data_IF_286844109229
#
_entry.id   IF_286844109229
#
_cell.length_a   1.000
_cell.length_b   1.000
_cell.length_c   1.000
_cell.angle_alpha   90.00
_cell.angle_beta   90.00
_cell.angle_gamma   90.00
#
_symmetry.space_group_name_H-M   'P 1'
#
loop_
_entity.id
_entity.type
_entity.pdbx_description
1 polymer ?
#
# COMPACT_ATOMS: atom_id res chain seq x y z
N UNK A 1 33.62 2.93 24.11
CA UNK A 1 32.36 4.24 24.28
C UNK A 1 31.74 3.54 22.70
N UNK A 2 30.65 2.56 23.34
CA UNK A 2 29.72 2.72 21.59
C UNK A 2 28.66 3.59 21.87
N UNK A 3 28.53 4.44 20.47
CA UNK A 3 27.80 5.25 20.33
C UNK A 3 26.05 4.61 20.26
N UNK A 4 25.63 4.59 21.46
CA UNK A 4 24.47 4.22 21.33
C UNK A 4 23.40 5.38 20.26
N UNK A 5 23.39 5.07 19.25
CA UNK A 5 22.41 5.67 18.26
C UNK A 5 21.04 5.23 18.42
N UNK A 6 20.57 6.58 19.48
CA UNK A 6 19.14 5.98 19.61
C UNK A 6 18.38 6.86 18.81
N UNK A 7 17.46 6.05 17.48
CA UNK A 7 16.83 6.73 16.93
C UNK A 7 15.94 7.97 17.11
N UNK A 8 16.24 8.97 16.29
CA UNK A 8 16.05 10.49 16.43
C UNK A 8 13.97 10.18 16.60
N UNK A 9 13.59 9.58 16.65
CA UNK A 9 12.24 9.21 16.56
C UNK A 9 11.54 8.76 18.36
N UNK A 10 12.49 7.97 19.02
CA UNK A 10 12.60 8.03 20.33
C UNK A 10 12.62 8.97 21.20
N UNK A 11 13.67 9.85 21.11
CA UNK A 11 14.35 11.35 21.84
C UNK A 11 12.65 12.02 22.36
N UNK A 12 11.70 12.18 21.55
CA UNK A 12 10.76 12.85 21.95
C UNK A 12 10.55 14.11 21.46
N UNK A 13 12.51 14.79 20.82
CA UNK A 13 12.74 16.33 20.72
C UNK A 13 13.47 15.83 19.44
N UNK A 14 13.58 17.04 18.57
CA UNK A 14 14.87 17.12 17.37
C UNK A 14 15.66 17.98 18.02
N UNK A 15 17.15 17.56 18.31
CA UNK A 15 18.18 18.43 19.02
C UNK A 15 19.23 18.63 17.63
N UNK A 16 19.73 19.75 17.94
CA UNK A 16 21.12 19.80 17.29
C UNK A 16 21.70 21.26 17.98
N UNK A 17 22.90 21.82 17.29
CA UNK A 17 23.60 22.66 18.37
C UNK A 17 23.24 24.35 18.86
N UNK A 18 23.02 24.31 19.24
CA UNK A 18 22.45 25.41 19.95
C UNK A 18 20.71 25.17 20.11
N UNK A 19 20.07 24.58 19.89
CA UNK A 19 18.31 24.07 19.91
C UNK A 19 17.52 22.52 20.11
N UNK A 20 16.77 22.83 20.55
CA UNK A 20 16.05 21.61 20.64
C UNK A 20 14.27 22.36 20.10
N UNK A 21 13.22 20.84 18.92
CA UNK A 21 12.43 21.32 19.12
C UNK A 21 11.38 20.17 19.76
N UNK A 22 10.88 20.64 20.93
CA UNK A 22 10.01 19.05 20.98
C UNK A 22 9.16 18.91 20.07
N UNK A 23 9.34 16.98 19.96
CA UNK A 23 8.21 16.01 18.65
C UNK A 23 6.96 16.15 19.84
N UNK A 24 6.06 17.30 19.49
CA UNK A 24 4.58 17.26 20.11
C UNK A 24 4.10 16.38 19.97
N UNK A 25 3.97 15.83 21.60
CA UNK A 25 3.73 14.59 21.86
C UNK A 25 2.04 13.71 21.17
N UNK A 26 1.30 15.07 20.79
CA UNK A 26 -0.19 15.03 20.67
C UNK A 26 0.28 14.53 18.75
N UNK A 27 1.01 14.29 18.54
CA UNK A 27 0.99 13.74 16.67
C UNK A 27 1.90 12.22 16.69
N UNK A 28 2.39 11.42 18.28
CA UNK A 28 2.09 10.66 17.88
C UNK A 28 0.97 10.04 18.82
N UNK A 29 0.61 8.42 17.86
CA UNK A 29 -0.46 8.01 18.49
C UNK A 29 -1.88 8.87 17.97
N UNK A 30 -2.04 9.64 17.19
CA UNK A 30 -3.09 10.41 16.18
C UNK A 30 -3.97 9.24 15.72
N UNK A 31 -5.19 9.41 16.25
CA UNK A 31 -5.89 8.20 16.41
C UNK A 31 -6.51 9.02 14.07
N UNK A 32 -6.30 10.16 13.68
CA UNK A 32 -6.55 10.43 12.39
C UNK A 32 -6.32 9.32 11.53
N UNK A 33 -4.75 9.34 11.50
CA UNK A 33 -3.65 8.53 10.97
C UNK A 33 -4.19 6.70 10.43
N UNK A 34 -4.60 6.22 11.87
CA UNK A 34 -5.53 5.39 12.11
C UNK A 34 -7.09 4.72 11.32
N UNK A 35 -7.83 6.13 10.88
CA UNK A 35 -8.95 6.37 10.39
C UNK A 35 -8.92 7.01 8.88
N UNK A 36 -7.93 7.70 8.98
CA UNK A 36 -7.60 8.25 7.13
C UNK A 36 -7.10 7.77 6.26
N UNK A 37 -6.77 6.18 6.44
CA UNK A 37 -6.36 5.57 4.83
C UNK A 37 -7.18 5.73 3.59
N UNK A 38 -8.47 5.68 3.91
CA UNK A 38 -9.81 6.26 2.80
C UNK A 38 -9.70 7.32 2.18
N UNK A 39 -9.69 8.23 3.35
CA UNK A 39 -9.17 9.70 2.57
C UNK A 39 -7.89 10.01 1.71
N UNK A 40 -7.07 9.36 2.33
CA UNK A 40 -5.41 9.27 1.26
C UNK A 40 -5.65 8.28 -0.14
N UNK A 41 -6.90 7.27 0.38
CA UNK A 41 -7.50 6.14 -0.66
C UNK A 41 -8.16 7.09 -1.67
N UNK A 42 -8.61 7.98 -1.57
CA UNK A 42 -9.99 9.10 -2.50
C UNK A 42 -9.11 10.25 -2.89
N UNK A 43 -8.43 10.74 -2.32
CA UNK A 43 -7.40 11.61 -2.59
C UNK A 43 -5.98 11.29 -3.65
N UNK A 44 -5.62 10.27 -3.90
CA UNK A 44 -5.01 9.52 -4.70
C UNK A 44 -5.65 9.48 -6.02
N UNK A 45 -6.90 8.93 -5.80
CA UNK A 45 -7.54 9.10 -7.31
C UNK A 45 -7.78 10.46 -7.64
N UNK A 46 -8.04 11.62 -7.28
CA UNK A 46 -8.01 12.52 -7.54
C UNK A 46 -6.55 13.47 -8.04
N UNK A 47 -5.65 13.11 -7.49
CA UNK A 47 -4.29 13.63 -7.55
C UNK A 47 -3.03 12.99 -7.99
N UNK A 48 -3.43 11.48 -8.01
CA UNK A 48 -2.91 10.24 -8.41
C UNK A 48 -2.21 9.77 -7.28
N UNK A 49 -1.82 8.48 -6.99
CA UNK A 49 -1.85 7.87 -6.23
C UNK A 49 0.11 8.15 -5.94
N UNK A 50 0.61 8.06 -6.73
CA UNK A 50 1.91 8.27 -6.92
C UNK A 50 2.58 10.22 -6.39
N UNK A 51 1.26 10.62 -5.72
CA UNK A 51 1.52 11.94 -4.80
C UNK A 51 1.17 11.33 -3.16
N UNK A 52 -0.14 10.78 -3.08
CA UNK A 52 -1.20 10.62 -1.77
C UNK A 52 -0.22 9.36 -1.60
N UNK A 53 0.17 8.28 -1.88
CA UNK A 53 0.99 7.19 -1.09
C UNK A 53 2.22 7.97 -0.57
N UNK A 54 3.01 8.54 -1.24
CA UNK A 54 4.21 8.79 -0.72
C UNK A 54 4.27 9.37 0.53
N UNK A 55 3.39 10.94 0.32
CA UNK A 55 2.40 11.68 1.59
C UNK A 55 1.83 11.04 2.34
N UNK A 56 1.34 9.89 2.68
CA UNK A 56 0.48 9.34 3.43
C UNK A 56 1.55 8.78 3.93
N UNK A 57 2.58 7.58 3.29
CA UNK A 57 4.22 6.96 4.39
C UNK A 57 4.47 8.13 4.68
N UNK A 58 5.02 9.01 4.58
CA UNK A 58 5.73 10.35 5.03
C UNK A 58 5.20 10.23 6.59
N UNK A 59 3.81 10.58 6.27
CA UNK A 59 3.16 11.00 7.78
C UNK A 59 3.18 9.88 8.69
N UNK A 60 3.06 8.35 8.38
CA UNK A 60 3.22 7.01 8.81
C UNK A 60 4.71 7.01 9.50
N UNK A 61 5.57 7.27 8.60
CA UNK A 61 7.07 6.96 9.08
C UNK A 61 7.43 8.05 10.18
N UNK A 62 7.00 9.56 9.74
CA UNK A 62 7.21 11.09 10.90
C UNK A 62 6.61 10.38 12.29
N UNK A 63 5.26 10.36 12.43
CA UNK A 63 4.11 10.35 13.35
C UNK A 63 3.08 9.17 13.52
N UNK A 64 3.19 8.20 13.16
CA UNK A 64 3.13 7.07 13.20
C UNK A 64 3.91 6.38 14.64
N UNK A 65 3.30 5.14 15.30
CA UNK A 65 4.18 4.45 15.96
C UNK A 65 5.21 3.50 14.92
N UNK A 66 6.55 3.18 15.71
CA UNK A 66 7.50 3.00 15.21
C UNK A 66 7.29 1.28 14.75
N UNK A 67 7.68 0.63 13.57
CA UNK A 67 7.17 -0.90 13.43
C UNK A 67 7.12 -1.80 14.67
N UNK A 68 8.89 -1.72 15.33
CA UNK A 68 8.71 -2.14 16.68
C UNK A 68 8.09 -1.90 17.45
N UNK A 69 7.39 -1.16 18.12
CA UNK A 69 6.54 -0.54 19.19
C UNK A 69 4.92 -1.07 18.39
N UNK A 70 5.14 -1.06 17.24
CA UNK A 70 3.70 -1.71 16.92
C UNK A 70 3.87 -3.40 16.57
N UNK A 71 4.81 -4.10 16.54
CA UNK A 71 5.15 -5.65 16.71
C UNK A 71 5.12 -5.76 18.36
N UNK A 72 5.31 -4.78 19.31
CA UNK A 72 5.47 -5.27 20.44
C UNK A 72 4.17 -4.97 21.36
N UNK A 73 3.28 -3.88 20.83
CA UNK A 73 2.35 -3.37 21.71
C UNK A 73 1.41 -4.21 22.34
N UNK A 74 0.31 -3.97 22.91
CA UNK A 74 -0.81 -4.84 24.08
C UNK A 74 -1.47 -5.07 23.12
N UNK A 75 -1.91 -4.45 21.95
CA UNK A 75 -2.76 -5.15 20.68
C UNK A 75 -1.94 -5.18 19.44
N UNK A 76 -0.59 -5.78 19.55
CA UNK A 76 0.68 -6.44 18.15
C UNK A 76 -0.52 -7.66 17.71
N UNK A 77 -1.23 -8.56 18.35
CA UNK A 77 -1.74 -9.47 17.89
C UNK A 77 -3.16 -8.60 16.92
N UNK A 78 -2.81 -9.90 15.53
CA UNK A 78 -3.37 -8.99 14.47
C UNK A 78 -4.95 -8.82 15.23
N UNK A 79 -5.38 -8.06 15.68
CA UNK A 79 -6.87 -7.67 16.13
C UNK A 79 -7.81 -8.79 15.26
N UNK A 80 -7.60 -10.06 15.47
CA UNK A 80 -9.03 -10.87 15.05
C UNK A 80 -10.13 -10.56 15.32
N UNK A 81 -10.56 -9.07 14.94
CA UNK A 81 -11.59 -9.10 14.66
C UNK A 81 -12.01 -10.96 14.10
N UNK A 82 -13.07 -11.58 14.86
CA UNK A 82 -13.47 -12.85 14.53
C UNK A 82 -15.00 -12.36 13.52
N UNK A 83 -14.87 -11.89 13.05
CA UNK A 83 -15.80 -10.86 12.16
C UNK A 83 -15.70 -11.36 10.63
N UNK A 84 -16.91 -12.02 9.69
CA UNK A 84 -16.08 -11.73 8.22
C UNK A 84 -16.47 -10.73 7.60
N UNK A 85 -14.82 -10.69 7.33
CA UNK A 85 -14.25 -9.22 6.14
C UNK A 85 -15.22 -9.43 5.13
N UNK A 86 -15.55 -8.11 4.66
CA UNK A 86 -16.74 -7.99 2.89
C UNK A 86 -15.22 -7.54 2.55
N UNK A 87 -14.28 -7.36 2.61
CA UNK A 87 -13.42 -6.90 1.52
C UNK A 87 -12.85 -7.37 0.62
N UNK A 88 -12.92 -9.19 0.51
CA UNK A 88 -13.04 -9.42 -0.78
C UNK A 88 -14.15 -9.33 -1.91
N UNK A 89 -15.65 -9.71 -1.51
CA UNK A 89 -16.66 -9.46 -2.40
C UNK A 89 -16.65 -7.91 -2.91
N UNK A 90 -16.33 -6.72 -1.84
CA UNK A 90 -16.21 -5.32 -2.16
C UNK A 90 -15.28 -5.01 -3.09
N UNK A 91 -14.24 -5.36 -3.15
CA UNK A 91 -13.15 -5.07 -4.16
C UNK A 91 -13.20 -6.18 -5.31
N UNK A 92 -14.20 -7.15 -5.42
CA UNK A 92 -14.52 -7.97 -6.95
C UNK A 92 -15.80 -6.89 -7.13
N UNK A 93 -16.56 -6.67 -6.72
CA UNK A 93 -17.81 -6.10 -7.03
C UNK A 93 -17.22 -4.07 -7.69
N UNK A 94 -16.91 -3.39 -6.40
CA UNK A 94 -16.23 -1.97 -6.80
C UNK A 94 -15.33 -1.60 -7.33
N UNK A 95 -14.36 -2.64 -7.57
CA UNK A 95 -13.13 -2.28 -8.41
C UNK A 95 -12.45 -3.18 -9.52
N UNK A 96 -13.06 -4.58 -9.18
CA UNK A 96 -12.38 -5.27 -10.10
C UNK A 96 -13.49 -5.40 -11.09
N UNK A 97 -14.81 -5.36 -11.19
CA UNK A 97 -15.84 -5.31 -12.50
C UNK A 97 -15.51 -4.34 -12.94
N UNK A 98 -15.51 -3.16 -12.19
CA UNK A 98 -15.40 -1.92 -12.67
C UNK A 98 -14.00 -1.31 -13.69
N UNK A 99 -13.23 -2.26 -12.94
CA UNK A 99 -11.83 -1.89 -13.98
C UNK A 99 -11.91 -3.17 -15.30
N UNK A 100 -12.65 -4.01 -15.25
CA UNK A 100 -12.59 -4.89 -16.00
C UNK A 100 -13.51 -4.30 -17.30
N UNK A 101 -14.70 -3.75 -16.71
CA UNK A 101 -15.88 -3.01 -17.49
C UNK A 101 -14.93 -1.90 -18.41
N UNK A 102 -14.46 -1.17 -17.67
CA UNK A 102 -13.71 -0.25 -18.70
C UNK A 102 -12.96 -0.49 -19.39
N UNK A 103 -12.36 -1.81 -19.11
CA UNK A 103 -11.74 -2.28 -20.40
C UNK A 103 -11.90 -2.80 -21.33
N UNK A 104 -12.99 -3.92 -21.44
CA UNK A 104 -13.67 -4.90 -22.07
C UNK A 104 -14.70 -3.97 -22.82
N UNK A 105 -15.26 -2.80 -22.18
CA UNK A 105 -16.28 -1.88 -23.33
C UNK A 105 -15.78 -1.45 -24.44
N UNK A 106 -16.60 -1.54 -25.79
CA UNK A 106 -16.39 -1.53 -27.05
C UNK A 106 -16.40 0.24 -27.30
N UNK A 107 -17.61 0.71 -26.52
CA UNK A 107 -17.23 2.43 -26.92
C UNK A 107 -16.68 3.11 -25.78
N UNK A 108 -15.88 4.66 -26.35
CA UNK A 108 -14.85 5.33 -25.48
C UNK A 108 -16.10 5.91 -24.48
N UNK A 109 -17.81 6.14 -24.93
CA UNK A 109 -18.22 6.64 -23.40
C UNK A 109 -18.91 5.71 -22.57
N UNK A 110 -18.94 4.55 -22.61
CA UNK A 110 -19.30 3.30 -21.78
C UNK A 110 -17.77 3.48 -20.84
N UNK A 111 -16.74 3.03 -21.21
CA UNK A 111 -15.31 3.28 -20.59
C UNK A 111 -14.84 4.40 -19.16
N UNK A 112 -15.40 5.52 -20.20
CA UNK A 112 -15.44 6.63 -19.44
C UNK A 112 -16.36 6.79 -18.01
N UNK A 113 -17.69 6.24 -18.21
CA UNK A 113 -18.43 6.00 -16.95
C UNK A 113 -17.61 5.37 -16.33
N UNK A 114 -17.20 3.63 -16.31
CA UNK A 114 -16.60 2.73 -15.68
C UNK A 114 -15.32 3.40 -14.72
N UNK A 115 -14.82 4.72 -16.00
CA UNK A 115 -13.46 4.93 -15.34
C UNK A 115 -14.03 5.70 -13.84
N UNK A 116 -14.43 6.51 -13.91
CA UNK A 116 -15.25 7.61 -13.07
C UNK A 116 -15.99 6.52 -12.09
N UNK A 117 -16.87 5.53 -12.35
CA UNK A 117 -17.14 4.93 -11.22
C UNK A 117 -15.79 4.37 -10.48
N UNK A 118 -15.20 3.25 -10.82
CA UNK A 118 -13.88 3.10 -10.06
C UNK A 118 -12.75 4.28 -9.85
N UNK A 119 -12.74 5.25 -10.24
CA UNK A 119 -12.53 6.45 -9.28
C UNK A 119 -12.87 6.86 -8.01
N UNK A 120 -13.75 6.78 -7.70
CA UNK A 120 -14.68 6.62 -6.28
C UNK A 120 -14.42 5.44 -5.64
N UNK A 121 -13.84 4.36 -6.09
CA UNK A 121 -13.70 3.69 -5.20
C UNK A 121 -13.63 3.79 -3.76
N UNK A 122 -12.69 4.14 -3.06
CA UNK A 122 -12.74 4.10 -1.54
C UNK A 122 -14.34 4.63 -0.79
N UNK A 123 -15.01 5.63 -1.81
CA UNK A 123 -16.30 5.80 -1.58
C UNK A 123 -17.32 4.66 -1.37
N UNK A 124 -17.33 3.90 -2.72
CA UNK A 124 -18.10 2.69 -2.90
C UNK A 124 -17.66 1.77 -1.91
N UNK A 125 -16.74 1.40 -1.80
CA UNK A 125 -16.35 0.10 -0.61
C UNK A 125 -16.41 0.86 0.92
N UNK A 126 -16.52 1.69 1.22
CA UNK A 126 -16.80 2.48 2.35
C UNK A 126 -18.52 2.72 2.56
N UNK A 127 -19.10 2.94 1.49
CA UNK A 127 -20.71 2.95 1.38
C UNK A 127 -20.92 1.39 1.19
N UNK A 128 -20.40 0.63 0.66
CA UNK A 128 -21.22 -0.80 1.00
C UNK A 128 -20.82 -1.71 2.19
N UNK A 129 -19.64 -1.40 2.42
CA UNK A 129 -18.95 -1.74 4.08
C UNK A 129 -20.20 -1.46 5.30
N UNK A 130 -20.54 -0.30 5.07
CA UNK A 130 -21.21 0.42 6.30
C UNK A 130 -22.87 -0.25 6.36
N UNK A 131 -23.24 -0.44 5.02
CA UNK A 131 -24.46 -1.47 3.81
C UNK A 131 -24.03 -2.61 4.67
N UNK A 132 -23.30 -2.98 4.47
CA UNK A 132 -22.94 -4.90 5.08
C UNK A 132 -22.84 -4.92 6.81
N UNK A 133 -22.54 -4.19 7.04
CA UNK A 133 -22.13 -4.17 8.71
C UNK A 133 -23.43 -3.93 9.09
N UNK A 134 -24.14 -2.99 8.93
CA UNK A 134 -25.37 -2.68 9.24
C UNK A 134 -26.24 -4.41 9.75
N UNK A 135 -26.22 -4.54 8.12
CA UNK A 135 -27.12 -6.25 8.36
C UNK A 135 -26.56 -7.14 8.37
N UNK A 136 -25.17 -7.54 8.58
CA UNK A 136 -24.68 -9.04 9.32
C UNK A 136 -23.59 -7.86 10.79
N UNK A 137 -24.39 -7.82 12.09
CA UNK A 137 -23.66 -7.03 13.18
C UNK A 137 -22.25 -8.38 13.24
N UNK A 138 -21.14 -7.61 13.78
CA UNK A 138 -20.17 -8.32 14.04
C UNK A 138 -19.03 -8.51 12.74
N UNK A 139 -19.77 -8.46 11.16
CA UNK A 139 -19.16 -8.30 10.21
C UNK A 139 -18.96 -6.87 9.87
N UNK A 140 -17.59 -6.59 8.99
CA UNK A 140 -17.30 -5.58 8.44
C UNK A 140 -15.84 -4.98 7.43
N UNK A 141 -15.38 -4.01 7.10
CA UNK A 141 -13.81 -4.05 6.62
C UNK A 141 -12.78 -4.36 7.95
N UNK A 142 -12.75 -5.50 7.91
CA UNK A 142 -11.64 -6.34 8.66
C UNK A 142 -10.36 -6.21 7.65
N UNK A 143 -8.82 -6.37 8.13
CA UNK A 143 -8.06 -6.16 7.43
C UNK A 143 -8.69 -7.79 6.59
N UNK A 144 -8.15 -8.16 5.55
CA UNK A 144 -8.17 -8.96 4.53
C UNK A 144 -7.62 -10.34 4.96
N UNK A 145 -8.31 -11.72 4.90
CA UNK A 145 -7.32 -12.68 5.64
C UNK A 145 -6.45 -13.52 4.45
N UNK A 146 -6.12 -14.33 4.83
CA UNK A 146 -5.14 -14.92 4.05
C UNK A 146 -5.85 -15.22 2.28
N UNK A 147 -6.89 -15.85 2.66
CA UNK A 147 -7.52 -16.61 1.59
C UNK A 147 -7.86 -15.24 0.41
N UNK A 148 -8.65 -14.15 0.69
CA UNK A 148 -8.97 -13.12 0.67
C UNK A 148 -7.93 -11.94 -0.35
N UNK A 149 -6.54 -12.01 0.40
CA UNK A 149 -5.49 -11.70 0.42
C UNK A 149 -5.25 -12.62 -1.09
N UNK A 150 -4.72 -13.49 -0.91
CA UNK A 150 -4.87 -14.69 -2.14
C UNK A 150 -5.08 -14.96 -3.79
N UNK A 151 -6.72 -14.58 -3.12
CA UNK A 151 -7.60 -14.23 -4.84
C UNK A 151 -7.14 -12.88 -5.05
N UNK A 152 -6.88 -11.87 -4.50
CA UNK A 152 -7.34 -10.52 -5.05
C UNK A 152 -5.15 -10.30 -5.49
N UNK A 153 -4.55 -11.06 -5.05
CA UNK A 153 -3.64 -11.29 -5.51
C UNK A 153 -2.98 -11.98 -6.75
N UNK A 154 -3.85 -13.41 -7.03
CA UNK A 154 -4.04 -13.80 -8.09
C UNK A 154 -4.48 -13.29 -9.12
N UNK A 155 -5.10 -12.12 -8.79
CA UNK A 155 -5.92 -11.56 -9.93
C UNK A 155 -5.17 -10.57 -10.31
N UNK A 156 -4.43 -9.59 -9.53
CA UNK A 156 -3.32 -8.69 -10.22
C UNK A 156 -2.33 -9.34 -10.85
N UNK A 157 -1.71 -10.19 -10.08
CA UNK A 157 -1.22 -11.02 -11.21
C UNK A 157 -1.20 -11.80 -12.38
N UNK A 158 -2.47 -11.88 -12.37
CA UNK A 158 -3.19 -12.77 -14.10
C UNK A 158 -3.26 -11.06 -14.79
N UNK A 159 -3.63 -10.00 -13.90
CA UNK A 159 -4.11 -8.69 -14.96
C UNK A 159 -2.39 -8.41 -15.51
N UNK A 160 -1.28 -8.55 -14.50
CA UNK A 160 0.09 -8.23 -14.94
C UNK A 160 0.31 -9.12 -15.85
N UNK A 161 0.23 -11.04 -15.48
CA UNK A 161 1.15 -11.42 -16.96
C UNK A 161 -0.03 -11.40 -18.25
N UNK A 162 -1.59 -11.02 -18.39
CA UNK A 162 -2.15 -10.12 -19.70
C UNK A 162 -1.31 -9.60 -20.18
N UNK A 163 -1.15 -8.15 -19.39
CA UNK A 163 -0.14 -7.18 -19.89
C UNK A 163 0.97 -7.41 -20.26
N UNK A 164 2.04 -8.05 -19.60
CA UNK A 164 2.81 -9.00 -20.33
C UNK A 164 3.07 -9.49 -21.64
N UNK A 165 1.82 -10.61 -22.12
CA UNK A 165 1.64 -11.14 -23.24
C UNK A 165 0.91 -10.35 -24.41
N UNK A 166 0.27 -9.37 -23.85
CA UNK A 166 -0.30 -8.97 -24.71
C UNK A 166 -0.53 -7.20 -25.40
N UNK A 167 0.74 -6.79 -24.45
CA UNK A 167 0.84 -5.52 -24.75
C UNK A 167 2.14 -5.69 -26.28
N UNK A 168 1.81 -4.74 -26.97
CA UNK A 168 2.77 -4.47 -28.06
C UNK A 168 3.82 -3.70 -28.39
N UNK A 169 4.50 -3.42 -26.28
CA UNK A 169 5.39 -2.62 -25.77
C UNK A 169 6.44 -3.22 -25.02
N UNK A 170 7.70 -2.81 -25.26
CA UNK A 170 8.74 -3.34 -24.07
C UNK A 170 8.02 -3.17 -22.59
N UNK A 171 8.52 -4.18 -21.73
CA UNK A 171 8.31 -3.70 -20.47
C UNK A 171 8.59 -2.34 -20.02
N UNK A 172 10.31 -2.37 -20.47
CA UNK A 172 11.06 -0.66 -20.33
C UNK A 172 9.99 0.31 -21.29
N UNK A 173 9.33 0.46 -22.10
CA UNK A 173 8.24 1.42 -22.56
C UNK A 173 6.95 1.64 -22.16
N UNK A 174 6.51 0.56 -21.44
CA UNK A 174 5.21 0.47 -20.14
C UNK A 174 5.57 1.15 -18.95
N UNK A 175 6.62 0.98 -18.20
CA UNK A 175 6.63 1.42 -16.96
C UNK A 175 8.08 2.47 -16.82
N UNK A 176 9.23 2.40 -17.58
CA UNK A 176 9.77 3.87 -17.60
C UNK A 176 9.30 5.23 -18.42
N UNK A 177 9.39 6.31 -17.70
CA UNK A 177 8.89 7.18 -18.20
C UNK A 177 9.87 7.87 -19.51
N UNK A 178 9.38 8.07 -20.80
CA UNK A 178 9.82 9.16 -21.27
C UNK A 178 10.08 9.89 -21.14
N UNK A 179 10.82 11.22 -21.88
CA UNK A 179 11.35 12.81 -22.38
C UNK A 179 10.28 13.45 -21.59
N UNK A 180 10.55 14.44 -20.46
CA UNK A 180 9.74 15.08 -20.21
C UNK A 180 8.88 16.23 -20.84
N UNK A 181 9.40 15.97 -21.91
CA UNK A 181 8.37 17.03 -22.62
C UNK A 181 7.62 16.02 -23.59
N UNK A 182 6.09 16.75 -23.63
CA UNK A 182 5.51 15.61 -24.80
C UNK A 182 3.92 17.01 -25.14
N UNK A 183 3.69 17.64 -26.53
CA UNK A 183 2.92 18.33 -26.68
C UNK A 183 1.13 17.58 -26.91
N UNK A 184 1.15 16.38 -26.84
CA UNK A 184 0.18 15.61 -27.24
C UNK A 184 -0.22 15.27 -25.99
N UNK A 185 -1.32 15.15 -25.63
CA UNK A 185 -2.13 13.90 -24.82
C UNK A 185 -2.15 12.64 -24.73
N UNK A 186 -2.03 12.28 -25.35
CA UNK A 186 -1.58 10.58 -24.70
C UNK A 186 -0.24 10.75 -24.65
N UNK A 187 1.14 10.98 -24.76
CA UNK A 187 1.82 10.76 -24.76
C UNK A 187 2.57 11.28 -23.15
N UNK A 188 1.61 12.84 -22.98
CA UNK A 188 1.55 13.27 -21.83
C UNK A 188 0.67 12.61 -20.78
N UNK A 189 -0.47 11.80 -20.84
CA UNK A 189 -1.21 10.75 -20.10
C UNK A 189 -0.31 10.05 -19.57
N UNK A 190 0.47 9.06 -20.95
CA UNK A 190 1.38 8.12 -20.26
C UNK A 190 2.34 8.18 -19.64
N UNK A 191 3.03 9.36 -20.20
CA UNK A 191 4.18 9.64 -18.76
C UNK A 191 3.34 9.86 -17.62
N UNK A 192 2.80 10.79 -17.23
CA UNK A 192 1.96 10.79 -15.82
C UNK A 192 1.65 9.36 -15.29
N UNK A 193 0.85 8.57 -16.26
CA UNK A 193 0.98 7.23 -15.32
C UNK A 193 1.84 6.64 -15.12
N UNK A 194 3.19 6.66 -15.71
CA UNK A 194 4.57 5.93 -15.62
C UNK A 194 5.16 6.42 -13.74
N UNK A 195 4.91 7.70 -14.16
CA UNK A 195 5.45 8.73 -13.06
C UNK A 195 4.23 7.97 -11.61
N UNK A 196 3.19 8.24 -12.28
CA UNK A 196 2.16 7.58 -10.57
C UNK A 196 2.62 6.12 -10.42
N UNK A 197 2.97 5.51 -11.18
CA UNK A 197 2.51 3.93 -11.07
C UNK A 197 4.36 3.86 -10.28
N UNK A 198 5.44 4.56 -10.68
CA UNK A 198 6.63 4.46 -10.19
C UNK A 198 6.66 4.95 -8.58
N UNK A 199 5.96 6.37 -8.86
CA UNK A 199 5.54 6.87 -6.82
C UNK A 199 5.07 5.96 -6.13
N UNK A 200 3.82 5.49 -6.73
CA UNK A 200 3.06 4.73 -5.82
C UNK A 200 3.99 3.39 -5.07
N UNK A 201 4.17 2.24 -6.24
CA UNK A 201 5.15 1.30 -5.71
C UNK A 201 6.36 1.54 -5.27
N UNK A 202 7.42 2.14 -6.21
CA UNK A 202 8.76 2.81 -4.90
C UNK A 202 8.30 2.92 -4.03
N UNK A 203 7.48 4.24 -3.39
CA UNK A 203 7.56 4.80 -1.96
C UNK A 203 7.00 3.34 -1.31
N UNK A 204 6.07 2.26 -1.51
CA UNK A 204 5.59 1.31 -0.85
C UNK A 204 6.57 0.46 -0.38
N UNK A 205 7.69 -0.24 -1.50
CA UNK A 205 8.64 -0.57 -1.34
C UNK A 205 9.66 0.23 -0.49
N UNK A 206 9.76 1.17 -0.25
CA UNK A 206 10.51 2.49 0.24
C UNK A 206 10.21 1.85 2.25
N UNK A 207 9.06 2.45 2.02
CA UNK A 207 8.27 1.92 3.37
C UNK A 207 8.45 0.90 3.76
N UNK A 208 8.15 -0.15 3.02
CA UNK A 208 7.90 -1.76 3.34
C UNK A 208 9.60 -1.71 3.95
N UNK A 209 10.93 -1.66 2.72
CA UNK A 209 12.13 -1.61 3.49
C UNK A 209 12.21 -0.65 4.98
N UNK A 210 11.51 -0.06 5.49
CA UNK A 210 12.01 0.93 6.29
C UNK A 210 11.67 0.20 7.84
N UNK A 211 10.10 -0.60 7.51
CA UNK A 211 9.69 -1.52 8.47
C UNK A 211 10.36 -2.48 8.92
N UNK A 212 10.95 -3.70 7.70
CA UNK A 212 12.30 -4.27 7.80
C UNK A 212 13.13 -3.91 8.49
N UNK A 213 13.97 -3.03 8.81
CA UNK A 213 15.17 -2.14 9.44
C UNK A 213 14.15 -1.89 10.40
N UNK A 214 13.71 -1.26 10.46
CA UNK A 214 12.85 -0.97 12.19
C UNK A 214 12.58 -2.27 12.91
N UNK A 215 11.87 -3.35 12.28
CA UNK A 215 11.91 -4.68 12.75
C UNK A 215 13.35 -5.51 13.43
N UNK A 216 14.40 -5.16 11.92
CA UNK A 216 15.69 -6.04 12.23
C UNK A 216 16.59 -5.12 13.27
N UNK A 217 16.07 -3.80 13.93
CA UNK A 217 16.99 -3.21 14.48
C UNK A 217 16.72 -3.40 15.81
N UNK A 218 14.88 -4.01 16.08
CA UNK A 218 14.56 -4.21 17.42
C UNK A 218 14.83 -5.65 17.86
N UNK A 219 15.64 -6.48 17.03
CA UNK A 219 15.37 -7.83 17.39
C UNK A 219 14.47 -8.78 17.03
N UNK A 220 12.85 -8.11 16.56
CA UNK A 220 11.86 -9.47 16.11
C UNK A 220 12.25 -9.61 14.60
N UNK A 221 13.01 -9.28 13.60
CA UNK A 221 13.75 -9.99 12.52
C UNK A 221 14.88 -10.30 12.56
N UNK A 222 15.33 -11.79 12.46
CA UNK A 222 16.78 -11.84 11.94
C UNK A 222 17.45 -11.98 10.53
N UNK A 223 18.81 -11.65 10.13
CA UNK A 223 19.30 -11.66 9.20
C UNK A 223 18.48 -12.29 7.84
N UNK A 224 18.27 -13.97 8.52
CA UNK A 224 17.95 -14.59 7.44
C UNK A 224 16.44 -14.10 6.96
N UNK A 225 15.76 -13.72 7.79
CA UNK A 225 14.11 -13.42 7.50
C UNK A 225 14.12 -11.82 6.35
N UNK A 226 15.12 -10.95 6.61
CA UNK A 226 15.49 -9.90 5.72
C UNK A 226 15.95 -10.68 4.21
N UNK A 227 16.98 -11.70 4.36
CA UNK A 227 17.35 -12.17 2.85
C UNK A 227 16.31 -12.77 2.15
N UNK A 228 15.55 -13.95 2.62
CA UNK A 228 14.40 -14.20 1.93
C UNK A 228 13.45 -12.94 0.86
N UNK A 229 13.40 -11.52 1.61
CA UNK A 229 12.41 -10.63 1.16
C UNK A 229 13.60 -9.92 0.08
N UNK A 230 14.82 -9.64 0.74
CA UNK A 230 15.69 -8.80 -0.78
C UNK A 230 15.89 -9.81 -1.71
N UNK A 231 16.09 -10.82 -1.47
CA UNK A 231 16.30 -12.55 -2.75
C UNK A 231 14.92 -12.54 -3.74
N UNK A 232 13.78 -12.33 -2.92
CA UNK A 232 13.09 -13.03 -3.68
C UNK A 232 11.95 -11.95 -4.31
N UNK A 233 11.93 -10.52 -3.63
CA UNK A 233 11.18 -9.71 -3.81
C UNK A 233 11.30 -9.23 -5.15
N UNK A 234 12.58 -9.18 -6.25
CA UNK A 234 12.99 -9.09 -7.01
C UNK A 234 12.31 -9.33 -8.38
N UNK A 235 12.45 -10.80 -7.91
CA UNK A 235 11.82 -11.99 -8.91
C UNK A 235 10.29 -12.18 -8.63
N UNK A 236 9.41 -12.32 -7.50
CA UNK A 236 8.08 -11.64 -7.54
C UNK A 236 7.43 -10.85 -8.07
N UNK A 237 8.42 -9.57 -8.10
CA UNK A 237 7.86 -8.34 -8.96
C UNK A 237 8.06 -7.81 -10.71
N UNK A 238 8.79 -9.29 -10.57
CA UNK A 238 8.65 -9.09 -12.31
C UNK A 238 8.12 -10.23 -12.99
N UNK A 239 7.92 -11.08 -12.11
CA UNK A 239 6.95 -12.36 -12.60
C UNK A 239 5.24 -12.08 -12.22
N UNK A 240 4.99 -12.01 -11.25
CA UNK A 240 3.63 -11.59 -10.73
C UNK A 240 3.27 -10.23 -10.74
N UNK A 241 4.38 -9.79 -10.94
CA UNK A 241 3.89 -7.83 -10.40
C UNK A 241 4.16 -7.07 -9.41
N UNK A 242 4.74 -5.53 -9.41
CA UNK A 242 4.25 -4.87 -7.94
C UNK A 242 3.53 -5.61 -7.32
N UNK A 243 1.96 -5.06 -7.21
CA UNK A 243 1.27 -5.35 -6.73
C UNK A 243 1.49 -6.77 -5.83
N UNK A 244 1.53 -7.65 -6.22
CA UNK A 244 1.83 -8.94 -5.61
C UNK A 244 2.67 -9.35 -5.05
N UNK A 245 4.11 -8.23 -5.42
CA UNK A 245 5.26 -8.52 -4.79
C UNK A 245 4.94 -7.38 -3.05
N UNK A 246 4.17 -7.06 -3.40
CA UNK A 246 4.09 -5.72 -1.98
C UNK A 246 3.34 -6.75 -0.76
N UNK A 247 2.57 -7.28 -1.27
CA UNK A 247 1.40 -8.61 -0.64
C UNK A 247 2.21 -9.50 -0.12
N UNK A 248 3.82 -10.01 -1.14
CA UNK A 248 4.26 -10.66 -0.40
C UNK A 248 5.03 -10.42 0.57
N UNK A 249 5.75 -9.27 0.51
CA UNK A 249 6.82 -8.61 1.10
C UNK A 249 6.11 -8.45 2.67
N UNK A 250 4.75 -7.91 2.62
CA UNK A 250 3.72 -7.61 3.84
C UNK A 250 3.57 -8.85 4.53
N UNK A 251 2.82 -10.03 3.99
CA UNK A 251 2.83 -11.50 4.28
C UNK A 251 3.91 -11.78 5.19
N UNK A 252 5.06 -11.72 4.43
CA UNK A 252 6.34 -11.97 5.23
C UNK A 252 6.88 -11.68 6.04
N UNK A 253 6.68 -10.34 6.33
CA UNK A 253 6.89 -9.34 7.45
C UNK A 253 5.70 -10.14 8.53
N UNK A 254 4.44 -10.19 8.58
CA UNK A 254 3.83 -10.48 8.64
C UNK A 254 4.11 -12.16 9.58
N UNK A 255 4.25 -12.92 8.87
CA UNK A 255 4.70 -14.41 9.53
C UNK A 255 5.81 -14.07 10.34
N UNK A 256 7.08 -13.50 10.02
CA UNK A 256 7.85 -13.33 10.58
C UNK A 256 7.93 -13.00 11.94
N UNK A 257 7.29 -11.44 12.07
CA UNK A 257 6.60 -11.05 13.41
C UNK A 257 5.89 -12.07 14.24
N UNK A 258 5.22 -12.80 13.63
CA UNK A 258 4.10 -13.97 14.39
C UNK A 258 5.21 -14.96 14.51
N UNK A 259 6.55 -15.37 14.39
CA UNK A 259 7.29 -16.50 15.03
C UNK A 259 8.39 -15.87 16.23
N UNK A 260 8.01 -14.62 16.24
CA UNK A 260 9.22 -13.80 17.57
C UNK A 260 8.42 -13.69 18.86
N UNK A 261 7.02 -13.57 18.64
CA UNK A 261 5.62 -13.80 20.09
C UNK A 261 5.79 -15.22 20.26
#
# INVERSE_FOLDING_TARGET
MEAHWTPFLEAGKIKWDGGSIPILSSFYHNKFMNETPAVFALLGQFIGQGTAVPLFYFLCLTFGPGAAADARGPGSKPTTKSGTSFILPLMLAFHTLESFAAFLAPDPETRHWFTWTWQLLPLWVGLGDAFLSRRFPGAGLGLADETQLGVLTLIAAGVWGYMLRAAPYSLAAIVWPASLVHDAFVPHARFVLQLDNICTFGASFLWMAYSYVGLYRAGVLRGKDCLWVVSLLPVVVTVAGPAAGLVFASWWKQKAVGRSI
#
